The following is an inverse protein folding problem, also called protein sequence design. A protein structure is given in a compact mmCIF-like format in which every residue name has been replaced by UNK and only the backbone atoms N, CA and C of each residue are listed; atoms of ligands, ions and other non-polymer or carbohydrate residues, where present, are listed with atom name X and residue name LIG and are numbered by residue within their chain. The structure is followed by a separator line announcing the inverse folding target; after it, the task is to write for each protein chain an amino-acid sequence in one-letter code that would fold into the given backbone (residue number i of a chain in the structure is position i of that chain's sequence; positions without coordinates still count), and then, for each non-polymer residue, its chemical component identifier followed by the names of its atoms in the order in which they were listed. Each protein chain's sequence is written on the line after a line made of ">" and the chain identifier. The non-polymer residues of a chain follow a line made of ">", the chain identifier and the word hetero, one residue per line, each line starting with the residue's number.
data_IF_269775929794
#
_entry.id   IF_269775929794
#
_cell.length_a   1.000
_cell.length_b   1.000
_cell.length_c   1.000
_cell.angle_alpha   90.00
_cell.angle_beta   90.00
_cell.angle_gamma   90.00
#
_symmetry.space_group_name_H-M   'P 1'
#
loop_
_entity.id
_entity.type
_entity.pdbx_description
1 polymer ?
#
# COMPACT_ATOMS: atom_id res chain seq x y z
N UNK A 1 -8.88 -3.28 0.83
CA UNK A 1 -9.16 -1.65 1.54
C UNK A 1 -10.11 -1.85 2.60
N UNK A 2 -10.46 -1.31 3.93
CA UNK A 2 -11.80 -1.46 4.60
C UNK A 2 -11.82 0.21 4.68
N UNK A 3 -13.26 0.79 4.90
CA UNK A 3 -12.93 2.08 5.27
C UNK A 3 -14.27 2.17 6.82
N UNK A 4 -14.00 2.80 7.59
CA UNK A 4 -14.45 3.22 9.12
C UNK A 4 -14.71 4.76 8.43
N UNK A 5 -16.07 4.87 8.15
CA UNK A 5 -16.89 6.47 8.04
C UNK A 5 -16.85 7.14 9.07
N UNK A 6 -17.13 6.74 11.04
CA UNK A 6 -17.10 7.18 11.77
C UNK A 6 -15.60 7.68 12.16
N UNK A 7 -14.76 7.00 11.79
CA UNK A 7 -13.42 7.45 12.16
C UNK A 7 -12.89 8.16 11.45
N UNK A 8 -13.33 8.36 10.49
CA UNK A 8 -12.52 8.66 9.01
C UNK A 8 -11.20 8.18 8.53
N UNK A 9 -11.48 6.82 8.58
CA UNK A 9 -10.26 5.99 8.16
C UNK A 9 -10.26 4.73 7.44
N UNK A 10 -9.11 4.92 6.95
CA UNK A 10 -9.22 3.63 5.48
C UNK A 10 -7.85 2.94 5.74
N UNK A 11 -8.30 1.62 5.53
CA UNK A 11 -6.91 0.70 5.90
C UNK A 11 -6.48 0.01 4.94
N UNK A 12 -5.53 0.20 4.14
CA UNK A 12 -5.17 -0.50 2.72
C UNK A 12 -3.86 -1.61 3.64
N UNK A 13 -4.27 -3.18 2.78
CA UNK A 13 -4.07 -3.91 2.89
C UNK A 13 -3.05 -4.32 1.76
N UNK A 14 -1.70 -4.73 1.56
CA UNK A 14 -0.98 -4.83 0.77
C UNK A 14 -0.11 -6.33 0.86
N UNK A 15 0.08 -7.07 -0.26
CA UNK A 15 0.51 -8.32 -0.64
C UNK A 15 1.62 -7.94 -1.20
N UNK A 16 2.73 -7.72 -0.83
CA UNK A 16 4.22 -7.22 -1.36
C UNK A 16 4.40 -8.37 -2.56
N UNK A 17 4.20 -9.94 -2.51
CA UNK A 17 4.72 -10.79 -3.43
C UNK A 17 3.80 -11.54 -3.94
N UNK A 18 3.15 -11.15 -5.05
CA UNK A 18 2.06 -11.36 -5.00
C UNK A 18 2.25 -12.73 -6.53
N UNK A 19 1.93 -14.15 -5.90
CA UNK A 19 1.47 -15.38 -6.47
C UNK A 19 1.01 -15.34 -7.73
N UNK A 20 1.89 -15.97 -8.80
CA UNK A 20 1.57 -15.63 -9.99
C UNK A 20 -0.15 -16.95 -9.98
N UNK A 21 -0.18 -17.61 -9.45
CA UNK A 21 -1.82 -18.55 -9.15
C UNK A 21 -3.19 -17.62 -9.17
N UNK A 22 -2.43 -16.77 -8.52
CA UNK A 22 -4.01 -15.63 -7.85
C UNK A 22 -4.45 -14.71 -8.93
N UNK A 23 -3.50 -14.34 -9.36
CA UNK A 23 -3.64 -12.66 -10.21
C UNK A 23 -3.56 -12.83 -12.12
N UNK A 24 -3.68 -12.56 -12.32
CA UNK A 24 -3.89 -11.92 -13.92
C UNK A 24 -2.62 -11.39 -14.00
N UNK A 25 -2.08 -11.16 -15.56
CA UNK A 25 -0.73 -9.99 -15.43
C UNK A 25 -0.97 -8.92 -15.12
N UNK A 26 -2.33 -8.63 -15.53
CA UNK A 26 -2.68 -7.33 -15.47
C UNK A 26 -3.25 -6.82 -14.13
N UNK A 27 -2.81 -7.57 -12.75
CA UNK A 27 -2.95 -7.36 -11.54
C UNK A 27 -1.75 -6.82 -10.67
N UNK A 28 -0.63 -6.97 -11.39
CA UNK A 28 0.68 -7.17 -10.41
C UNK A 28 0.95 -5.25 -10.19
N UNK A 29 0.20 -5.05 -9.29
CA UNK A 29 0.36 -3.64 -8.44
C UNK A 29 1.83 -3.65 -8.08
N UNK A 30 2.64 -2.58 -8.58
CA UNK A 30 3.97 -2.42 -8.02
C UNK A 30 3.77 -1.81 -6.73
N UNK A 31 3.78 -2.61 -5.89
CA UNK A 31 4.09 -2.20 -3.69
C UNK A 31 5.52 -2.08 -3.82
N UNK A 32 6.15 -1.43 -3.17
CA UNK A 32 7.51 -1.48 -2.43
C UNK A 32 8.06 -0.42 -1.75
N UNK A 33 9.29 -0.79 -0.97
CA UNK A 33 9.23 0.44 -0.01
C UNK A 33 10.60 1.03 -0.76
N UNK A 34 10.20 2.39 -0.73
CA UNK A 34 11.80 3.35 -1.31
C UNK A 34 12.89 3.19 -0.37
N UNK A 35 12.16 3.72 1.09
CA UNK A 35 13.32 3.73 1.58
C UNK A 35 12.52 2.63 3.33
N UNK A 36 13.30 2.97 4.05
CA UNK A 36 12.70 2.54 5.22
C UNK A 36 11.32 3.24 6.04
N UNK A 37 11.43 4.77 5.44
CA UNK A 37 10.43 5.68 5.45
C UNK A 37 9.24 6.27 4.89
N UNK A 38 9.51 5.20 3.63
CA UNK A 38 9.01 5.61 2.24
C UNK A 38 8.45 4.56 1.62
N UNK A 39 6.80 4.77 1.51
CA UNK A 39 6.17 3.54 1.10
C UNK A 39 5.78 3.37 -0.60
N UNK A 40 6.01 2.76 -1.91
CA UNK A 40 4.85 3.27 -2.81
C UNK A 40 4.47 2.29 -2.68
N UNK A 41 2.70 2.49 -3.20
CA UNK A 41 1.47 1.87 -3.34
C UNK A 41 1.27 2.48 -4.54
N UNK A 42 0.48 1.51 -5.35
CA UNK A 42 -0.37 1.27 -7.07
C UNK A 42 -2.02 1.58 -5.93
N UNK A 43 -2.94 2.22 -6.65
CA UNK A 43 -4.09 2.30 -6.24
C UNK A 43 -4.46 1.34 -7.53
N UNK A 44 -5.99 0.78 -7.00
CA UNK A 44 -6.67 0.22 -7.97
C UNK A 44 -7.38 1.23 -9.00
N UNK A 45 -7.38 0.27 -10.40
CA UNK A 45 -7.58 0.73 -11.51
C UNK A 45 -7.82 1.61 -11.91
N UNK A 46 -9.19 2.06 -10.70
CA UNK A 46 -10.32 2.98 -10.84
C UNK A 46 -10.00 4.45 -10.28
N UNK A 47 -9.53 4.34 -9.35
CA UNK A 47 -9.39 5.54 -8.58
C UNK A 47 -8.29 6.31 -8.99
N UNK A 48 -8.34 7.53 -9.38
CA UNK A 48 -7.78 9.03 -10.12
C UNK A 48 -7.37 10.18 -9.04
N UNK A 49 -6.81 11.18 -9.44
CA UNK A 49 -6.49 12.25 -8.58
C UNK A 49 -7.33 13.29 -8.41
N UNK A 50 -8.29 13.26 -9.34
CA UNK A 50 -8.94 13.93 -9.80
C UNK A 50 -10.47 14.02 -9.38
N UNK A 51 -10.67 12.88 -8.82
CA UNK A 51 -12.29 12.46 -8.39
C UNK A 51 -11.89 11.29 -7.23
N UNK A 52 -13.07 11.31 -6.84
CA UNK A 52 -13.54 10.23 -5.78
C UNK A 52 -12.14 9.81 -5.00
N UNK A 53 -12.37 8.32 -4.99
CA UNK A 53 -11.12 7.55 -3.87
C UNK A 53 -10.04 8.48 -4.04
N UNK A 54 -9.21 8.48 -5.69
CA UNK A 54 -7.93 8.86 -5.69
C UNK A 54 -7.78 10.50 -5.10
N UNK A 55 -8.75 11.25 -4.98
CA UNK A 55 -8.60 12.46 -4.76
C UNK A 55 -8.53 12.54 -3.39
N UNK A 56 -9.71 11.39 -2.84
CA UNK A 56 -9.45 11.35 -1.13
C UNK A 56 -8.18 10.98 -0.47
N UNK A 57 -6.97 9.92 -1.29
CA UNK A 57 -5.61 9.64 -0.96
C UNK A 57 -4.84 11.24 -0.61
N UNK A 58 -5.25 11.44 -2.08
CA UNK A 58 -4.41 13.14 -2.26
C UNK A 58 -4.71 14.30 -0.82
N UNK A 59 -5.89 14.16 -0.84
CA UNK A 59 -6.06 15.04 0.41
C UNK A 59 -6.48 14.77 1.70
N UNK A 60 -6.41 13.65 2.22
CA UNK A 60 -6.71 12.77 2.98
C UNK A 60 -5.75 13.79 4.45
N UNK A 61 -5.20 14.50 4.70
CA UNK A 61 -4.67 15.08 5.57
C UNK A 61 -5.58 16.40 5.52
N UNK A 62 -5.90 17.12 4.43
CA UNK A 62 -6.98 18.40 4.59
C UNK A 62 -8.10 17.69 5.02
N UNK A 63 -8.71 16.69 4.99
CA UNK A 63 -10.12 16.33 5.18
C UNK A 63 -9.80 15.81 6.34
N UNK A 64 -8.93 15.33 6.94
CA UNK A 64 -8.09 14.45 8.50
C UNK A 64 -8.83 13.31 8.32
N UNK A 65 -8.25 12.80 7.18
CA UNK A 65 -8.88 11.04 7.17
C UNK A 65 -7.65 10.56 7.42
N UNK A 66 -7.55 9.71 7.79
CA UNK A 66 -6.38 8.51 8.25
C UNK A 66 -6.34 7.89 7.57
N UNK A 67 -4.94 7.18 6.69
CA UNK A 67 -4.90 6.16 5.89
C UNK A 67 -4.13 5.00 6.31
N UNK A 68 -4.20 3.97 7.26
CA UNK A 68 -3.57 2.60 7.78
C UNK A 68 -2.95 2.09 7.27
N UNK A 69 -1.77 1.31 6.97
CA UNK A 69 -0.50 0.88 6.07
C UNK A 69 -0.45 -1.09 6.77
N UNK A 70 -1.26 -1.81 6.72
CA UNK A 70 -1.19 -3.07 6.49
C UNK A 70 -0.67 -4.09 5.42
N UNK A 71 1.00 -4.60 5.69
CA UNK A 71 1.70 -5.40 4.56
C UNK A 71 1.48 -6.64 5.31
N UNK A 72 2.15 -7.65 4.29
CA UNK A 72 2.68 -8.98 4.60
C UNK A 72 3.55 -9.29 3.56
N UNK A 73 4.42 -9.89 3.31
CA UNK A 73 5.29 -10.33 2.30
C UNK A 73 4.44 -11.50 1.42
N UNK A 74 3.52 -12.06 1.30
CA UNK A 74 2.84 -13.21 0.86
C UNK A 74 1.78 -13.46 1.27
N UNK A 75 0.44 -14.08 0.62
CA UNK A 75 -0.93 -14.68 1.58
C UNK A 75 -0.21 -16.14 2.03
N UNK A 76 0.24 -16.85 1.77
CA UNK A 76 0.72 -18.04 1.67
C UNK A 76 2.25 -18.55 2.28
N UNK A 77 2.86 -18.82 3.56
CA UNK A 77 3.99 -19.33 3.45
C UNK A 77 4.32 -20.33 2.60
N UNK A 78 5.68 -20.73 2.83
CA UNK A 78 5.80 -22.10 2.19
C UNK A 78 5.49 -23.70 2.54
N UNK A 79 4.66 -23.42 3.73
CA UNK A 79 4.05 -24.30 4.34
C UNK A 79 2.30 -24.53 4.11
N UNK A 80 1.96 -23.49 3.32
CA UNK A 80 0.22 -22.95 2.75
C UNK A 80 -0.57 -22.91 4.21
N UNK A 81 0.63 -21.86 4.89
CA UNK A 81 -0.20 -21.32 6.39
C UNK A 81 -0.49 -19.77 5.70
N UNK A 82 -1.82 -19.10 6.19
CA UNK A 82 -1.66 -17.57 5.90
C UNK A 82 -1.12 -16.75 6.39
N UNK A 83 -0.52 -15.74 6.25
CA UNK A 83 0.29 -15.07 6.92
C UNK A 83 -0.41 -13.63 7.87
N UNK A 84 -0.01 -13.34 8.55
CA UNK A 84 -1.00 -12.14 9.14
C UNK A 84 -0.12 -11.02 8.68
N UNK A 85 -1.27 -10.15 8.53
CA UNK A 85 -0.81 -8.63 8.16
C UNK A 85 -0.10 -7.62 9.08
N UNK A 86 1.13 -6.91 8.95
CA UNK A 86 1.65 -6.25 9.69
C UNK A 86 0.99 -4.65 9.96
N UNK A 87 0.97 -4.18 10.65
CA UNK A 87 0.57 -2.36 10.71
C UNK A 87 1.75 -1.84 10.44
N UNK A 88 2.38 -1.21 9.79
CA UNK A 88 3.34 -0.96 9.65
C UNK A 88 3.20 1.05 9.83
N UNK A 89 2.04 1.87 10.20
CA UNK A 89 2.03 2.86 10.42
C UNK A 89 1.11 3.87 9.48
N UNK A 90 0.45 4.95 9.79
CA UNK A 90 -0.27 5.65 9.22
C UNK A 90 0.99 6.33 8.40
N UNK A 91 -0.14 6.52 6.50
CA UNK A 91 0.52 7.33 5.72
C UNK A 91 0.22 8.05 5.07
N UNK A 92 1.26 9.45 5.51
CA UNK A 92 1.16 10.77 4.89
C UNK A 92 1.27 10.59 3.58
N UNK A 93 0.52 11.20 2.74
CA UNK A 93 0.36 11.67 1.37
C UNK A 93 1.56 12.51 0.73
N UNK A 94 2.95 11.87 0.59
CA UNK A 94 4.00 12.76 -0.22
C UNK A 94 3.86 13.26 -1.57
N UNK A 95 3.70 12.11 -2.30
CA UNK A 95 2.96 12.31 -3.96
C UNK A 95 2.76 11.44 -4.43
N UNK A 96 2.12 11.93 -5.78
CA UNK A 96 1.68 10.86 -6.70
C UNK A 96 1.40 11.40 -8.31
N UNK A 97 1.71 10.04 -9.03
CA UNK A 97 2.04 10.08 -10.51
C UNK A 97 0.97 9.23 -10.77
N UNK A 98 0.62 9.33 -12.60
CA UNK A 98 -0.42 8.61 -13.05
C UNK A 98 -1.86 8.92 -12.45
N UNK A 99 -3.23 8.50 -13.25
CA UNK A 99 -4.19 8.59 -12.86
C UNK A 99 -4.95 7.15 -12.99
N UNK A 100 -4.24 6.27 -13.57
CA UNK A 100 -5.42 4.73 -13.53
C UNK A 100 -4.80 3.66 -13.72
N UNK A 101 -3.95 3.17 -12.97
CA UNK A 101 -3.77 3.05 -11.45
C UNK A 101 -3.16 4.57 -11.23
N UNK A 102 -3.14 4.70 -9.74
CA UNK A 102 -2.45 6.24 -9.28
C UNK A 102 -1.33 5.22 -8.62
N UNK A 103 0.06 6.15 -8.91
CA UNK A 103 0.91 5.00 -7.66
C UNK A 103 1.26 6.75 -6.44
N UNK A 104 1.41 6.33 -5.67
CA UNK A 104 1.81 7.10 -4.46
C UNK A 104 2.27 6.83 -3.40
N UNK A 105 3.36 7.75 -2.95
CA UNK A 105 4.34 7.44 -1.83
C UNK A 105 3.87 8.05 -0.66
N UNK A 106 3.37 7.25 -0.11
CA UNK A 106 3.23 7.21 1.71
C UNK A 106 4.65 7.47 2.23
N UNK A 107 4.30 8.69 3.13
CA UNK A 107 5.33 9.05 3.88
C UNK A 107 5.16 8.28 5.49
N UNK A 108 5.87 7.14 5.84
CA UNK A 108 5.41 6.66 7.44
C UNK A 108 6.01 7.27 8.43
N UNK A 109 5.32 7.36 9.62
CA UNK A 109 5.55 8.40 10.83
C UNK A 109 6.80 7.28 11.47
N UNK A 110 7.00 6.27 11.33
CA UNK A 110 7.99 5.06 11.73
C UNK A 110 8.50 4.04 10.64
N UNK A 111 9.87 4.08 10.75
CA UNK A 111 10.25 2.97 10.11
C UNK A 111 9.90 1.63 9.90
N UNK A 112 9.74 1.31 8.10
CA UNK A 112 9.33 -0.12 8.53
C UNK A 112 10.17 -1.85 9.30
N UNK A 113 9.58 -2.11 10.13
CA UNK A 113 10.47 -3.54 10.73
C UNK A 113 11.26 -4.06 9.47
N UNK A 114 12.90 -3.76 9.97
CA UNK A 114 13.98 -4.75 8.66
C UNK A 114 13.54 -5.74 8.12
N UNK A 115 12.67 -7.15 8.60
CA UNK A 115 12.31 -7.95 7.87
C UNK A 115 11.15 -7.88 6.84
N UNK A 116 10.70 -6.77 6.70
CA UNK A 116 9.79 -6.84 5.85
C UNK A 116 10.07 -5.59 4.77
N UNK A 117 11.28 -4.51 4.96
CA UNK A 117 12.46 -4.17 4.34
C UNK A 117 13.05 -5.04 3.50
N UNK A 118 13.86 -5.81 4.17
CA UNK A 118 14.25 -7.19 3.09
C UNK A 118 13.33 -7.53 2.33
N UNK A 119 12.40 -8.00 2.52
CA UNK A 119 11.36 -8.60 1.53
C UNK A 119 10.82 -7.66 0.66
N UNK A 120 10.34 -6.26 0.71
CA UNK A 120 10.58 -5.24 0.09
C UNK A 120 11.57 -4.50 -0.83
N UNK A 121 12.58 -4.57 -0.38
CA UNK A 121 13.75 -3.98 -1.19
C UNK A 121 14.60 -5.22 -2.30
N UNK A 122 13.66 -6.28 -2.11
CA UNK A 122 14.22 -7.50 -3.07
C UNK A 122 13.34 -7.08 -4.50
N UNK A 123 12.14 -6.55 -3.70
CA UNK A 123 11.16 -6.20 -5.27
C UNK A 123 11.16 -4.61 -5.88
N UNK A 124 11.81 -3.58 -5.21
CA UNK A 124 12.29 -2.49 -6.06
C UNK A 124 13.58 -2.60 -6.88
N UNK A 125 14.37 -3.97 -6.92
CA UNK A 125 15.68 -4.16 -7.72
C UNK A 125 15.18 -5.42 -8.82
N UNK A 126 14.29 -5.47 -9.22
CA UNK A 126 13.71 -6.63 -10.23
C UNK A 126 12.80 -5.51 -10.98
#
# INVERSE_FOLDING_TARGET
>A
MAENKELNTELLFIDLIKSEQNFSPTTMYNDYAIREDLFHWQSQNAARPDTGKGLSYIRHQEDGKHILLFIREQKKDEFGNTMGYVFIGEGNFQKSTGSKPMNIQWALAEPLPHYLWNASAKLALG
#
